data_IF_298022920357
#
_entry.id   IF_298022920357
#
_cell.length_a   1.000
_cell.length_b   1.000
_cell.length_c   1.000
_cell.angle_alpha   90.00
_cell.angle_beta   90.00
_cell.angle_gamma   90.00
#
_symmetry.space_group_name_H-M   'P 1'
#
loop_
_entity.id
_entity.type
_entity.pdbx_description
1 polymer ?
#
# COMPACT_ATOMS: atom_id res chain seq x y z
N UNK A 1 16.43 -8.73 39.45
CA UNK A 1 16.25 -7.50 39.71
C UNK A 1 16.35 -6.64 38.94
N UNK A 2 15.47 -5.81 38.30
CA UNK A 2 15.69 -4.78 37.10
C UNK A 2 16.62 -4.11 37.24
N UNK A 3 16.95 -3.79 36.48
CA UNK A 3 18.08 -2.97 35.60
C UNK A 3 17.56 -1.80 35.04
N UNK A 4 18.58 -0.52 36.08
CA UNK A 4 18.14 0.57 35.95
C UNK A 4 18.96 1.82 35.01
N UNK A 5 18.05 2.56 34.43
CA UNK A 5 19.18 3.86 33.38
C UNK A 5 19.69 3.01 31.84
N UNK A 6 18.72 1.88 31.56
CA UNK A 6 19.18 1.71 30.53
C UNK A 6 18.92 3.15 29.46
N UNK A 7 19.24 2.92 28.28
CA UNK A 7 19.04 3.81 27.04
C UNK A 7 18.12 3.28 26.11
N UNK A 8 16.92 3.46 25.77
CA UNK A 8 15.78 2.79 24.65
C UNK A 8 16.63 2.66 23.34
N UNK A 9 16.66 1.17 23.16
CA UNK A 9 17.20 0.21 22.09
C UNK A 9 16.28 -1.07 22.22
N UNK A 10 16.42 -0.51 20.56
CA UNK A 10 15.53 -1.97 19.50
C UNK A 10 16.50 -2.80 18.81
N UNK A 11 15.98 -4.50 19.10
CA UNK A 11 17.47 -5.05 18.58
C UNK A 11 15.97 -6.06 17.74
N UNK A 12 16.51 -6.32 16.20
CA UNK A 12 15.96 -7.46 15.69
C UNK A 12 16.15 -9.05 16.40
N UNK A 13 15.22 -9.67 15.95
CA UNK A 13 15.14 -10.80 16.32
C UNK A 13 15.14 -12.12 15.04
N UNK A 14 15.38 -13.32 14.99
CA UNK A 14 15.50 -14.08 13.98
C UNK A 14 14.01 -14.15 13.26
N UNK A 15 12.89 -13.55 14.08
CA UNK A 15 11.96 -13.56 13.45
C UNK A 15 11.29 -12.20 13.14
N UNK A 16 11.66 -12.08 11.86
CA UNK A 16 11.31 -10.89 10.88
C UNK A 16 10.30 -10.07 11.63
N UNK A 17 10.06 -8.86 12.07
CA UNK A 17 9.24 -7.90 12.62
C UNK A 17 8.81 -7.73 13.77
N UNK A 18 9.78 -8.69 14.38
CA UNK A 18 9.71 -9.41 16.20
C UNK A 18 11.13 -8.53 16.57
N UNK A 19 10.56 -7.67 17.46
CA UNK A 19 11.55 -6.77 18.24
C UNK A 19 11.83 -6.86 19.48
N UNK A 20 12.86 -6.98 19.86
CA UNK A 20 13.30 -6.93 21.43
C UNK A 20 13.38 -5.29 21.69
N UNK A 21 13.05 -4.70 22.78
CA UNK A 21 13.59 -3.54 23.14
C UNK A 21 13.91 -3.17 24.43
N UNK A 22 14.82 -2.92 24.44
CA UNK A 22 15.14 -2.21 26.08
C UNK A 22 14.83 -0.75 26.46
N UNK A 23 13.96 -0.58 27.39
CA UNK A 23 13.44 0.62 27.94
C UNK A 23 13.71 1.58 29.25
N UNK A 24 14.09 2.66 28.91
CA UNK A 24 14.34 3.37 29.86
C UNK A 24 13.44 3.27 31.47
N UNK A 25 13.63 2.56 32.65
CA UNK A 25 13.41 2.87 34.05
C UNK A 25 13.97 3.26 34.80
N UNK A 26 13.67 4.01 35.23
CA UNK A 26 14.23 5.21 36.35
C UNK A 26 13.69 4.87 37.70
N UNK A 27 14.34 3.75 39.13
CA UNK A 27 14.17 3.87 39.99
C UNK A 27 14.69 5.24 41.14
N UNK A 28 13.47 5.54 41.99
CA UNK A 28 13.61 6.33 43.17
C UNK A 28 13.32 5.25 44.19
N UNK A 29 13.90 6.44 45.46
CA UNK A 29 13.17 5.74 47.17
C UNK A 29 11.80 5.01 47.18
N UNK A 30 10.70 5.43 46.20
CA UNK A 30 9.37 5.16 46.05
C UNK A 30 8.87 3.91 45.42
N UNK A 31 9.92 3.52 44.27
CA UNK A 31 9.95 2.49 43.59
C UNK A 31 10.19 3.21 42.06
N UNK A 32 9.44 2.73 40.87
CA UNK A 32 9.78 2.68 39.49
C UNK A 32 9.24 3.23 38.90
N UNK A 33 9.57 4.31 37.72
CA UNK A 33 8.54 4.82 36.59
C UNK A 33 9.28 4.47 35.38
N UNK A 34 8.33 3.82 34.44
CA UNK A 34 8.57 3.88 33.15
C UNK A 34 7.83 4.19 32.23
N UNK A 35 7.78 5.10 30.68
CA UNK A 35 6.86 4.94 29.74
C UNK A 35 7.07 3.59 29.13
N UNK A 36 5.73 2.83 29.09
CA UNK A 36 5.43 1.43 29.33
C UNK A 36 5.50 1.89 27.51
N UNK A 37 5.04 2.35 26.79
CA UNK A 37 4.99 3.20 25.85
C UNK A 37 4.90 4.57 25.50
N UNK A 38 5.60 4.99 24.32
CA UNK A 38 5.37 6.72 23.80
C UNK A 38 5.65 6.60 22.44
N UNK A 39 5.04 6.85 21.56
CA UNK A 39 4.94 7.08 20.46
C UNK A 39 6.05 7.80 19.82
N UNK A 40 6.17 8.88 19.88
CA UNK A 40 7.12 9.83 19.28
C UNK A 40 8.89 9.09 19.47
N UNK A 41 9.28 8.34 21.22
CA UNK A 41 10.04 8.23 21.13
C UNK A 41 10.70 6.73 20.71
N UNK A 42 9.64 5.75 20.47
CA UNK A 42 9.46 4.55 19.78
C UNK A 42 9.91 4.23 18.37
N UNK A 43 9.06 5.22 17.95
CA UNK A 43 9.09 5.67 16.19
C UNK A 43 10.57 6.17 15.97
N UNK A 44 11.30 7.37 16.61
CA UNK A 44 12.67 8.07 16.39
C UNK A 44 13.86 6.70 17.22
N UNK A 45 13.40 6.03 17.51
CA UNK A 45 13.84 4.53 17.70
C UNK A 45 14.30 3.76 16.82
N UNK A 46 13.49 4.18 15.88
CA UNK A 46 13.15 2.46 15.33
C UNK A 46 12.02 1.49 14.73
N UNK A 47 11.07 1.70 16.06
CA UNK A 47 9.90 0.82 15.81
C UNK A 47 8.58 1.15 14.56
N UNK A 48 8.00 0.27 14.41
CA UNK A 48 6.74 0.64 13.06
C UNK A 48 6.05 1.80 14.32
N UNK A 49 5.35 2.71 13.17
CA UNK A 49 4.11 3.29 13.96
C UNK A 49 2.91 2.54 14.40
N UNK A 50 2.98 1.93 15.77
CA UNK A 50 2.22 0.80 16.07
C UNK A 50 0.70 1.76 16.83
N UNK A 51 0.39 2.25 16.83
CA UNK A 51 -0.78 2.89 17.17
C UNK A 51 -1.48 1.86 18.14
N UNK A 52 -1.72 2.08 18.96
CA UNK A 52 -2.45 0.99 20.00
C UNK A 52 -3.88 1.72 20.15
N UNK A 53 -4.62 0.99 20.24
CA UNK A 53 -6.38 1.15 20.58
C UNK A 53 -6.54 0.54 21.41
N UNK A 54 -6.02 -0.42 22.37
CA UNK A 54 -6.23 -1.05 23.53
C UNK A 54 -5.60 -1.90 24.70
N UNK A 55 -5.36 -1.20 25.44
CA UNK A 55 -4.36 -1.22 26.83
C UNK A 55 -5.20 -3.09 27.73
N UNK A 56 -4.14 -4.09 27.93
CA UNK A 56 -4.67 -5.52 28.54
C UNK A 56 -3.92 -5.27 29.75
N UNK A 57 -4.20 -6.12 30.82
CA UNK A 57 -3.42 -6.58 31.92
C UNK A 57 -4.16 -7.98 32.51
N UNK A 58 -3.08 -8.85 32.61
CA UNK A 58 -2.69 -10.03 33.17
C UNK A 58 -1.92 -9.89 34.48
N UNK A 59 -2.76 -9.73 35.49
CA UNK A 59 -2.31 -10.35 36.80
C UNK A 59 -1.92 -11.96 37.09
N UNK A 60 -0.65 -12.39 37.70
CA UNK A 60 -0.90 -13.68 38.08
C UNK A 60 0.02 -14.01 38.99
N UNK A 61 -0.85 -14.44 39.64
CA UNK A 61 -0.62 -14.60 41.74
C UNK A 61 1.10 -15.36 41.50
N UNK A 62 0.57 -16.73 40.89
CA UNK A 62 1.96 -17.69 40.71
C UNK A 62 2.94 -17.57 40.11
N UNK A 63 3.97 -18.52 40.84
CA UNK A 63 5.28 -18.42 39.81
C UNK A 63 5.09 -19.48 38.63
N UNK A 64 5.72 -19.63 37.83
CA UNK A 64 4.97 -20.60 36.66
C UNK A 64 3.77 -20.79 36.27
N UNK A 65 2.94 -19.48 36.42
CA UNK A 65 1.32 -19.44 35.57
C UNK A 65 2.30 -19.27 33.85
N UNK A 66 1.43 -19.96 33.23
CA UNK A 66 2.30 -20.74 31.92
C UNK A 66 0.76 -20.58 30.70
N UNK A 67 0.52 -19.45 29.78
CA UNK A 67 -0.41 -18.73 28.71
C UNK A 67 0.34 -19.82 27.05
N UNK A 68 -0.13 -19.82 26.86
CA UNK A 68 -0.29 -20.92 25.03
C UNK A 68 -0.08 -20.14 24.64
N UNK A 69 0.38 -20.56 23.10
CA UNK A 69 1.03 -19.95 22.11
C UNK A 69 -0.14 -19.57 20.97
N UNK A 70 0.00 -18.18 21.04
CA UNK A 70 -1.27 -17.46 20.32
C UNK A 70 -0.63 -16.70 19.60
N UNK A 71 -1.26 -16.99 17.82
CA UNK A 71 -0.62 -15.84 16.96
C UNK A 71 -2.04 -15.09 16.54
N UNK A 72 -1.84 -13.82 17.03
CA UNK A 72 -3.11 -12.65 16.54
C UNK A 72 -2.94 -12.21 15.25
N UNK A 73 -4.39 -11.74 14.83
CA UNK A 73 -4.41 -10.44 13.48
C UNK A 73 -3.85 -9.70 13.43
N UNK A 74 -3.28 -8.77 14.87
CA UNK A 74 -2.84 -7.91 15.02
C UNK A 74 -1.69 -7.55 15.61
N UNK A 75 -0.88 -6.83 15.54
CA UNK A 75 0.46 -6.65 16.72
C UNK A 75 0.04 -6.18 18.33
N UNK A 76 1.29 -6.48 18.79
CA UNK A 76 0.92 -6.43 20.21
C UNK A 76 2.32 -5.69 20.67
N UNK A 77 2.00 -5.18 21.65
CA UNK A 77 3.27 -4.57 22.41
C UNK A 77 3.31 -4.67 23.62
N UNK A 78 4.10 -5.72 24.38
CA UNK A 78 4.25 -6.72 25.31
C UNK A 78 5.56 -5.85 26.57
N UNK A 79 5.02 -6.34 27.56
CA UNK A 79 6.23 -5.56 28.52
C UNK A 79 5.40 -6.11 29.58
N UNK A 80 5.84 -6.06 31.14
CA UNK A 80 5.51 -6.61 32.41
C UNK A 80 5.57 -5.39 33.60
N UNK A 81 4.72 -5.05 34.23
CA UNK A 81 4.51 -3.91 35.24
C UNK A 81 5.25 -3.83 36.59
N UNK A 82 5.34 -5.44 36.71
CA UNK A 82 6.17 -6.00 37.70
C UNK A 82 6.20 -7.44 37.33
N UNK A 83 7.07 -8.33 38.96
CA UNK A 83 7.81 -9.67 38.54
C UNK A 83 8.45 -9.70 36.80
N UNK A 84 8.55 -11.02 36.73
CA UNK A 84 9.53 -11.78 36.04
C UNK A 84 8.80 -12.53 34.82
N UNK A 85 8.93 -12.66 33.76
CA UNK A 85 8.54 -13.59 32.69
C UNK A 85 9.63 -13.95 31.84
N UNK A 86 9.92 -15.15 31.61
CA UNK A 86 10.01 -16.23 29.94
C UNK A 86 9.29 -16.12 28.91
N UNK A 87 9.32 -15.23 28.14
CA UNK A 87 8.67 -15.15 27.10
C UNK A 87 8.88 -16.30 25.62
N UNK A 88 8.06 -16.84 25.31
CA UNK A 88 8.22 -17.76 23.72
C UNK A 88 7.36 -17.05 22.96
N UNK A 89 8.50 -16.69 21.33
CA UNK A 89 7.36 -16.19 20.32
C UNK A 89 7.74 -17.56 19.07
N UNK A 90 6.91 -17.72 18.76
CA UNK A 90 7.03 -18.60 17.30
C UNK A 90 6.65 -18.06 16.21
N UNK A 91 7.20 -17.73 14.82
CA UNK A 91 6.30 -17.74 13.59
C UNK A 91 5.67 -18.61 13.48
N UNK A 92 4.29 -17.54 13.27
CA UNK A 92 3.30 -18.90 12.77
C UNK A 92 2.96 -18.46 11.42
N UNK A 93 3.40 -17.66 10.77
CA UNK A 93 3.11 -17.32 9.47
C UNK A 93 3.69 -17.90 8.12
N UNK A 94 2.92 -18.28 6.90
CA UNK A 94 3.88 -18.78 5.81
C UNK A 94 4.90 -18.27 5.35
N UNK A 95 5.58 -18.67 5.33
CA UNK A 95 7.11 -18.60 4.42
C UNK A 95 8.52 -19.42 5.12
N UNK A 96 9.20 -18.49 4.96
CA UNK A 96 10.63 -19.19 5.24
C UNK A 96 10.94 -19.61 6.97
N UNK A 97 10.17 -18.86 7.69
CA UNK A 97 10.47 -18.51 9.07
C UNK A 97 9.44 -19.21 9.72
N UNK A 98 8.06 -19.92 8.69
CA UNK A 98 7.62 -20.73 9.61
C UNK A 98 8.30 -21.62 10.38
N UNK A 99 7.46 -21.64 11.89
CA UNK A 99 8.18 -22.35 13.01
C UNK A 99 9.36 -21.75 14.21
N UNK A 100 10.00 -21.15 13.40
CA UNK A 100 11.21 -19.93 13.86
C UNK A 100 10.77 -19.95 15.34
N UNK A 101 11.71 -19.63 16.13
CA UNK A 101 11.48 -19.74 17.76
C UNK A 101 12.50 -18.85 17.94
N UNK A 102 11.51 -17.73 19.00
CA UNK A 102 12.66 -16.89 19.74
C UNK A 102 12.53 -16.17 20.89
N UNK A 103 13.00 -16.60 22.37
CA UNK A 103 12.78 -16.58 23.64
C UNK A 103 13.64 -15.81 24.30
N UNK A 104 13.09 -14.76 25.19
CA UNK A 104 13.92 -13.97 26.35
C UNK A 104 13.27 -13.85 27.58
N UNK A 105 14.07 -13.42 28.36
CA UNK A 105 13.30 -12.98 29.78
C UNK A 105 13.10 -11.42 29.74
N UNK A 106 12.08 -11.31 29.98
CA UNK A 106 11.37 -9.41 30.35
C UNK A 106 10.63 -9.35 31.30
N UNK A 107 11.55 -8.44 32.28
CA UNK A 107 11.20 -7.66 33.25
C UNK A 107 10.64 -6.23 33.36
N UNK A 108 10.93 -5.59 34.11
CA UNK A 108 10.07 -3.95 33.77
C UNK A 108 10.99 -3.16 32.18
N UNK A 109 11.92 -3.28 32.58
CA UNK A 109 13.13 -2.97 31.38
C UNK A 109 13.34 -3.36 30.27
N UNK A 110 12.58 -4.09 29.75
CA UNK A 110 12.12 -4.85 28.58
C UNK A 110 10.87 -5.17 27.98
N UNK A 111 10.33 -4.96 26.88
CA UNK A 111 9.36 -4.75 26.11
C UNK A 111 10.01 -5.94 24.50
N UNK A 112 8.62 -6.39 23.70
CA UNK A 112 8.99 -6.82 22.62
C UNK A 112 7.59 -6.05 21.94
N UNK A 113 7.74 -5.82 20.65
CA UNK A 113 7.00 -5.76 19.73
C UNK A 113 6.81 -7.10 19.03
N UNK A 114 5.49 -7.51 19.04
CA UNK A 114 4.97 -8.97 18.27
C UNK A 114 4.34 -8.81 17.61
N UNK A 115 4.63 -8.78 15.81
CA UNK A 115 4.02 -8.66 14.43
C UNK A 115 2.77 -9.64 14.47
N UNK A 116 1.62 -9.51 13.88
CA UNK A 116 0.43 -10.60 13.11
C UNK A 116 1.32 -11.55 13.00
N UNK A 117 0.41 -12.63 13.10
CA UNK A 117 1.07 -13.93 13.17
C UNK A 117 1.85 -14.69 13.82
N UNK A 118 2.64 -13.88 14.41
CA UNK A 118 3.70 -14.44 15.65
C UNK A 118 2.83 -14.83 16.85
N UNK A 119 3.21 -16.67 17.13
CA UNK A 119 2.69 -16.66 18.43
C UNK A 119 3.30 -16.59 19.91
N UNK A 120 2.47 -15.67 20.74
CA UNK A 120 2.77 -15.15 21.77
C UNK A 120 2.80 -15.84 23.03
N UNK A 121 3.67 -16.38 23.84
CA UNK A 121 3.47 -17.38 24.95
C UNK A 121 4.07 -16.39 25.94
N UNK A 122 4.09 -17.07 27.23
CA UNK A 122 5.21 -16.62 28.73
C UNK A 122 4.71 -17.75 29.55
N UNK A 123 5.30 -18.07 30.76
CA UNK A 123 5.89 -18.46 31.79
C UNK A 123 6.19 -17.33 32.72
N UNK A 124 5.57 -16.87 33.95
CA UNK A 124 5.97 -16.38 34.68
C UNK A 124 7.20 -16.98 35.93
N UNK A 125 8.06 -15.94 36.17
CA UNK A 125 9.22 -16.17 37.09
C UNK A 125 8.95 -16.09 38.24
N UNK A 126 8.37 -15.12 38.57
CA UNK A 126 8.13 -14.33 39.42
C UNK A 126 6.69 -14.21 40.51
N UNK A 127 6.05 -14.45 41.77
CA UNK A 127 4.82 -14.26 42.11
C UNK A 127 4.52 -12.71 41.44
N UNK A 128 3.18 -12.53 41.67
CA UNK A 128 2.44 -11.57 41.65
C UNK A 128 3.08 -10.44 40.26
N UNK A 129 3.47 -11.16 39.47
CA UNK A 129 3.41 -10.80 37.97
C UNK A 129 2.48 -10.37 36.85
N UNK A 130 2.59 -8.70 36.97
CA UNK A 130 1.82 -8.19 36.17
C UNK A 130 2.05 -8.19 34.71
N UNK A 131 1.66 -8.95 33.94
CA UNK A 131 1.98 -8.75 32.62
C UNK A 131 0.71 -7.66 31.62
N UNK A 132 1.07 -6.82 31.07
CA UNK A 132 1.01 -5.77 30.34
C UNK A 132 1.03 -6.12 28.69
N UNK A 133 0.36 -5.83 28.04
CA UNK A 133 0.03 -6.20 26.61
C UNK A 133 -0.46 -4.95 25.77
N UNK A 134 -0.87 -3.81 24.66
CA UNK A 134 -1.00 -3.12 23.97
C UNK A 134 -1.26 -3.72 22.98
N UNK A 135 -2.43 -3.21 22.05
CA UNK A 135 -2.68 -3.87 20.75
C UNK A 135 -3.19 -2.48 19.61
N UNK A 136 -3.09 -3.18 19.08
CA UNK A 136 -3.26 -1.87 17.86
C UNK A 136 -4.50 -2.32 16.93
N UNK A 137 -5.48 -3.48 17.29
CA UNK A 137 -6.38 -3.37 16.60
C UNK A 137 -7.42 -4.45 17.71
N UNK A 138 -8.99 -4.43 17.70
CA UNK A 138 -9.68 -4.26 18.48
C UNK A 138 -9.89 -6.23 18.82
N UNK A 139 -10.23 -6.67 20.11
CA UNK A 139 -10.70 -7.89 19.84
C UNK A 139 -12.10 -8.25 19.25
N UNK A 140 -11.71 -9.03 18.40
CA UNK A 140 -13.04 -9.86 18.00
C UNK A 140 -13.04 -11.38 18.37
N UNK A 141 -14.31 -11.88 18.82
CA UNK A 141 -14.69 -13.12 18.41
C UNK A 141 -14.56 -14.15 17.27
N UNK A 142 -14.90 -13.20 16.16
CA UNK A 142 -14.89 -13.87 14.94
C UNK A 142 -13.85 -13.61 13.93
N UNK A 143 -12.33 -13.26 14.87
CA UNK A 143 -11.13 -13.58 14.15
C UNK A 143 -10.20 -14.62 13.84
N UNK A 144 -9.64 -14.94 13.02
CA UNK A 144 -9.43 -16.42 12.85
C UNK A 144 -7.74 -16.13 13.37
N UNK A 145 -7.51 -17.39 14.95
CA UNK A 145 -6.51 -17.23 15.41
C UNK A 145 -5.90 -18.20 14.50
N UNK A 146 -4.58 -18.40 14.99
CA UNK A 146 -3.72 -19.63 14.92
C UNK A 146 -2.61 -19.74 16.01
N UNK A 147 -2.99 -21.05 16.41
CA UNK A 147 -2.65 -21.66 17.53
C UNK A 147 -1.28 -22.23 17.96
N UNK A 148 -0.36 -22.80 18.72
CA UNK A 148 0.53 -23.87 18.86
C UNK A 148 0.77 -24.38 20.28
N UNK A 149 0.81 -25.97 20.25
CA UNK A 149 0.67 -26.23 21.35
C UNK A 149 2.27 -25.94 22.47
N UNK A 150 2.01 -25.71 23.80
CA UNK A 150 3.42 -25.34 24.84
C UNK A 150 4.75 -26.53 23.96
N UNK A 151 3.83 -28.00 24.36
CA UNK A 151 4.67 -29.04 24.26
C UNK A 151 5.38 -29.37 22.98
N UNK A 152 4.91 -28.56 22.15
CA UNK A 152 5.68 -29.20 20.63
C UNK A 152 7.19 -29.42 20.45
N UNK A 153 7.10 -30.54 19.92
CA UNK A 153 8.47 -31.12 20.19
C UNK A 153 9.23 -30.85 18.72
N UNK A 154 9.06 -29.67 17.88
CA UNK A 154 9.83 -29.15 16.49
C UNK A 154 10.22 -27.83 17.14
N UNK A 155 8.63 -26.89 17.41
CA UNK A 155 9.07 -25.57 18.50
C UNK A 155 10.43 -25.89 19.29
N UNK A 156 10.63 -26.97 20.26
CA UNK A 156 11.65 -27.34 21.06
C UNK A 156 11.77 -26.17 22.61
N UNK A 157 10.68 -25.68 22.70
CA UNK A 157 11.08 -24.37 23.50
C UNK A 157 11.71 -24.56 25.32
N UNK A 158 12.18 -24.54 25.42
CA UNK A 158 13.68 -24.72 26.37
C UNK A 158 12.47 -24.20 27.60
N UNK A 159 11.87 -24.45 28.27
CA UNK A 159 10.76 -23.72 29.27
C UNK A 159 11.45 -24.12 30.63
N UNK A 160 11.61 -22.71 31.32
CA UNK A 160 12.50 -22.38 32.44
C UNK A 160 11.82 -23.51 33.52
N UNK A 161 10.22 -23.63 34.05
CA UNK A 161 10.07 -24.49 34.40
C UNK A 161 9.04 -25.67 34.22
N UNK A 162 9.10 -27.10 33.76
CA UNK A 162 8.65 -28.23 33.02
C UNK A 162 7.40 -27.96 33.22
N UNK A 163 6.65 -28.04 31.89
CA UNK A 163 5.23 -27.69 31.59
C UNK A 163 4.47 -29.14 32.08
N UNK A 164 5.08 -30.21 32.81
CA UNK A 164 4.34 -30.67 33.62
C UNK A 164 3.96 -30.11 35.70
N UNK A 165 4.89 -29.58 35.70
CA UNK A 165 4.96 -28.52 36.93
C UNK A 165 3.94 -27.31 37.25
N UNK A 166 3.68 -26.62 36.21
CA UNK A 166 2.98 -25.67 36.14
C UNK A 166 1.67 -25.43 35.61
N UNK A 167 0.79 -24.57 36.18
CA UNK A 167 -0.89 -24.46 35.63
C UNK A 167 -0.96 -23.86 34.23
N UNK A 168 -1.56 -25.00 33.57
CA UNK A 168 -1.92 -24.34 32.05
C UNK A 168 -3.35 -24.85 31.80
N UNK A 169 -4.03 -24.20 31.17
CA UNK A 169 -5.58 -24.31 30.97
C UNK A 169 -5.81 -25.28 29.93
N UNK A 170 -6.91 -25.96 29.96
CA UNK A 170 -7.17 -27.35 29.16
C UNK A 170 -7.51 -26.83 27.83
N UNK A 171 -7.41 -25.53 27.35
CA UNK A 171 -7.57 -25.01 25.89
C UNK A 171 -6.24 -24.71 25.72
N UNK A 172 -5.23 -24.75 26.07
CA UNK A 172 -3.98 -24.82 25.57
C UNK A 172 -3.40 -25.98 25.52
N UNK A 173 -3.63 -27.05 26.24
CA UNK A 173 -2.90 -28.27 26.42
C UNK A 173 -3.64 -28.90 25.40
N UNK A 174 -4.83 -28.12 24.55
CA UNK A 174 -5.56 -28.94 23.17
C UNK A 174 -5.20 -28.30 21.87
N UNK A 175 -4.37 -27.61 22.23
CA UNK A 175 -3.86 -26.76 20.73
C UNK A 175 -2.95 -27.67 19.71
N UNK A 176 -3.24 -27.70 18.51
CA UNK A 176 -2.40 -28.49 17.52
C UNK A 176 -0.86 -28.55 17.87
N UNK A 177 -0.82 -29.51 16.95
CA UNK A 177 1.21 -29.59 16.85
C UNK A 177 1.42 -28.67 15.64
N UNK A 178 2.57 -28.58 15.70
CA UNK A 178 3.33 -26.94 14.29
C UNK A 178 2.74 -27.78 12.75
N UNK A 179 2.94 -29.66 12.95
CA UNK A 179 2.79 -30.07 11.57
C UNK A 179 0.96 -29.82 10.95
N UNK A 180 0.27 -29.41 12.58
CA UNK A 180 -1.12 -29.58 12.04
C UNK A 180 -1.37 -28.36 11.96
N UNK A 181 -0.55 -26.90 12.27
CA UNK A 181 -1.30 -25.86 12.15
C UNK A 181 -1.31 -25.23 10.83
N UNK A 182 -2.00 -24.38 10.55
CA UNK A 182 -2.94 -24.00 9.74
C UNK A 182 -2.09 -22.15 9.21
N UNK A 183 -0.95 -21.79 8.45
CA UNK A 183 0.08 -20.74 8.23
C UNK A 183 -0.92 -19.59 8.00
N UNK A 184 -0.66 -18.57 8.78
CA UNK A 184 -1.37 -17.19 8.98
C UNK A 184 -0.59 -16.69 7.31
N UNK A 185 -1.71 -16.49 6.60
CA UNK A 185 -1.33 -15.90 4.90
C UNK A 185 -0.95 -14.55 5.02
N UNK A 186 -0.45 -13.66 4.30
CA UNK A 186 -0.29 -12.17 3.95
C UNK A 186 -1.41 -11.93 4.03
N UNK A 187 -1.15 -10.25 4.33
CA UNK A 187 -2.23 -9.38 4.42
C UNK A 187 -2.66 -9.42 2.57
N UNK A 188 -4.21 -9.35 2.36
CA UNK A 188 -4.81 -8.72 0.89
C UNK A 188 -4.52 -7.66 0.62
N UNK A 189 -4.41 -8.02 -0.69
CA UNK A 189 -3.96 -6.89 -1.68
C UNK A 189 -5.22 -6.44 -2.10
N UNK A 190 -6.24 -5.44 -2.45
CA UNK A 190 -7.11 -5.16 -3.33
C UNK A 190 -7.05 -4.08 -4.13
N UNK A 191 -7.18 -4.51 -5.60
CA UNK A 191 -7.51 -3.25 -6.75
C UNK A 191 -9.07 -3.21 -7.20
N UNK A 192 -8.74 -2.08 -7.01
CA UNK A 192 -10.24 -1.43 -7.32
C UNK A 192 -10.04 -0.55 -8.45
N UNK A 193 -11.40 -0.89 -9.46
CA UNK A 193 -11.20 -0.40 -10.87
C UNK A 193 -10.78 -1.51 -12.17
N UNK A 194 -10.58 -2.74 -11.41
CA UNK A 194 -10.05 -3.94 -12.30
C UNK A 194 -10.88 -4.27 -13.74
N UNK A 195 -11.64 -3.77 -14.02
CA UNK A 195 -12.11 -3.80 -15.55
C UNK A 195 -11.58 -2.97 -16.45
N UNK A 196 -10.98 -1.77 -15.92
CA UNK A 196 -10.04 -0.62 -16.65
C UNK A 196 -8.91 -0.94 -16.98
N UNK A 197 -8.28 -0.52 -18.25
CA UNK A 197 -6.96 -1.00 -18.80
C UNK A 197 -5.64 -0.73 -17.84
N UNK A 198 -5.82 -0.04 -16.76
CA UNK A 198 -4.64 -0.30 -15.46
C UNK A 198 -4.97 -1.49 -14.93
N UNK A 199 -6.34 -1.84 -14.27
CA UNK A 199 -6.88 -2.87 -13.44
C UNK A 199 -6.24 -4.13 -14.04
N UNK A 200 -6.77 -4.69 -15.85
CA UNK A 200 -6.46 -5.28 -16.65
C UNK A 200 -4.64 -5.82 -16.04
N UNK A 201 -4.00 -4.93 -16.78
CA UNK A 201 -2.33 -4.56 -16.50
C UNK A 201 -2.41 -5.24 -15.00
N UNK A 202 -2.79 -4.68 -13.82
CA UNK A 202 -2.11 -4.99 -12.74
C UNK A 202 -2.54 -6.34 -12.63
N UNK A 203 -3.41 -7.29 -12.99
CA UNK A 203 -4.21 -8.02 -12.93
C UNK A 203 -2.57 -9.28 -13.55
N UNK A 204 -2.51 -8.54 -14.84
CA UNK A 204 -1.49 -9.54 -15.33
C UNK A 204 0.21 -9.67 -14.82
N UNK A 205 0.20 -8.19 -13.83
CA UNK A 205 1.68 -8.15 -13.09
C UNK A 205 1.84 -8.34 -11.91
N UNK A 206 0.09 -8.53 -10.64
CA UNK A 206 0.42 -9.36 -9.48
C UNK A 206 -0.06 -10.68 -9.46
N UNK A 207 -0.43 -11.43 -10.97
CA UNK A 207 -1.41 -12.47 -10.87
C UNK A 207 -2.41 -12.98 -10.09
N UNK A 208 -2.99 -14.08 -10.19
CA UNK A 208 -4.17 -14.41 -8.93
C UNK A 208 -3.81 -15.32 -8.12
N UNK A 209 -2.93 -14.27 -7.54
CA UNK A 209 -2.78 -15.54 -5.96
C UNK A 209 -3.91 -15.25 -5.08
N UNK A 210 -4.57 -15.90 -4.39
CA UNK A 210 -5.99 -16.05 -3.03
C UNK A 210 -5.82 -14.84 -2.59
N UNK A 211 -4.95 -13.97 -2.33
CA UNK A 211 -4.42 -13.01 -1.49
C UNK A 211 -4.39 -11.79 -2.01
N UNK A 212 -4.96 -11.74 -3.48
CA UNK A 212 -5.23 -10.66 -4.32
C UNK A 212 -6.91 -10.37 -5.12
N UNK A 213 -7.41 -8.95 -4.43
CA UNK A 213 -8.94 -9.33 -5.19
C UNK A 213 -9.22 -8.36 -5.83
N UNK A 214 -9.25 -8.95 -7.12
CA UNK A 214 -9.73 -7.78 -8.02
C UNK A 214 -11.44 -7.54 -8.26
N UNK A 215 -10.89 -6.04 -7.61
CA UNK A 215 -12.54 -5.59 -8.08
C UNK A 215 -13.47 -4.42 -8.62
N UNK A 216 -14.09 -5.37 -9.76
CA UNK A 216 -14.77 -4.04 -10.73
C UNK A 216 -15.93 -3.25 -10.00
N UNK A 217 -16.30 -2.03 -11.23
CA UNK A 217 -17.19 -1.16 -10.51
C UNK A 217 -18.45 -2.02 -9.75
N UNK A 218 -18.87 -3.33 -10.64
CA UNK A 218 -20.00 -3.77 -10.26
C UNK A 218 -19.99 -4.47 -8.97
N UNK A 219 -18.72 -4.41 -8.34
CA UNK A 219 -18.59 -5.17 -6.88
C UNK A 219 -17.83 -4.16 -6.38
N UNK A 220 -17.72 -3.16 -6.45
CA UNK A 220 -17.04 -2.32 -5.79
C UNK A 220 -16.95 -0.68 -6.21
N UNK A 221 -18.38 -0.38 -6.04
CA UNK A 221 -18.17 1.45 -6.96
C UNK A 221 -17.81 2.37 -5.58
N UNK A 222 -16.57 3.06 -6.38
CA UNK A 222 -16.32 4.48 -5.50
C UNK A 222 -17.22 5.25 -4.84
N UNK A 223 -18.56 5.16 -5.21
CA UNK A 223 -19.55 6.27 -5.01
C UNK A 223 -20.62 5.79 -3.93
N UNK A 224 -20.34 4.43 -3.94
CA UNK A 224 -20.70 4.01 -2.43
C UNK A 224 -20.11 3.93 -1.17
N UNK A 225 -20.66 3.71 0.18
CA UNK A 225 -19.94 3.82 1.46
C UNK A 225 -19.12 2.22 1.32
N UNK A 226 -17.64 2.60 1.67
CA UNK A 226 -16.84 1.23 1.72
C UNK A 226 -16.73 0.67 3.27
N UNK A 227 -16.98 1.11 4.45
CA UNK A 227 -16.69 0.89 5.81
C UNK A 227 -16.88 -0.56 5.71
N UNK A 228 -18.16 -1.13 5.56
CA UNK A 228 -18.81 -2.20 5.46
C UNK A 228 -18.99 -3.61 4.45
N UNK A 229 -18.22 -2.51 3.13
CA UNK A 229 -17.79 -3.95 2.24
C UNK A 229 -16.77 -4.57 2.60
N UNK A 230 -16.01 -4.93 3.15
CA UNK A 230 -14.87 -5.94 3.54
C UNK A 230 -14.78 -5.86 5.22
N UNK A 231 -13.99 -7.15 5.37
CA UNK A 231 -13.11 -6.94 6.46
C UNK A 231 -11.71 -6.19 6.09
N UNK A 232 -11.79 -5.44 6.67
CA UNK A 232 -10.58 -4.16 6.03
C UNK A 232 -9.44 -4.59 6.82
N UNK A 233 -9.19 -5.18 8.25
CA UNK A 233 -8.19 -5.68 9.03
C UNK A 233 -7.25 -6.60 8.10
N UNK A 234 -7.93 -7.52 7.45
CA UNK A 234 -7.47 -8.51 6.38
C UNK A 234 -6.58 -7.68 5.22
N UNK A 235 -6.76 -6.70 5.27
CA UNK A 235 -6.17 -5.98 3.78
C UNK A 235 -4.52 -4.95 4.21
N UNK A 236 -3.81 -5.26 3.32
CA UNK A 236 -2.12 -4.85 3.57
C UNK A 236 -2.13 -3.64 2.68
N UNK A 237 -2.98 -3.63 1.57
CA UNK A 237 -3.20 -2.92 -0.04
C UNK A 237 -3.95 -2.38 -0.01
N UNK A 238 -4.45 -1.41 -0.71
CA UNK A 238 -5.14 -1.02 -1.43
C UNK A 238 -4.47 -0.42 -2.42
N UNK A 239 -5.17 -0.72 -4.30
CA UNK A 239 -4.87 -0.62 -5.41
C UNK A 239 -5.92 0.58 -5.81
N UNK A 240 -5.91 1.63 -5.69
CA UNK A 240 -7.28 2.65 -6.65
C UNK A 240 -6.89 2.63 -8.01
N UNK A 241 -7.03 1.98 -8.56
CA UNK A 241 -7.05 2.25 -10.14
C UNK A 241 -8.31 2.40 -10.92
N UNK A 242 -9.54 2.84 -10.09
CA UNK A 242 -10.70 3.60 -10.37
C UNK A 242 -10.80 4.84 -10.65
N UNK A 243 -11.26 5.84 -11.53
CA UNK A 243 -11.27 7.32 -11.42
C UNK A 243 -12.85 7.26 -12.88
N UNK A 244 -13.45 8.44 -12.45
CA UNK A 244 -14.01 9.16 -13.44
C UNK A 244 -12.96 9.74 -14.15
N UNK A 245 -12.98 9.16 -15.86
CA UNK A 245 -11.19 9.64 -16.85
C UNK A 245 -12.28 9.93 -17.90
N UNK A 246 -13.61 10.53 -17.97
CA UNK A 246 -14.20 11.03 -19.52
C UNK A 246 -13.97 12.92 -19.14
N UNK A 247 -13.15 12.81 -19.65
CA UNK A 247 -12.62 14.66 -18.92
C UNK A 247 -13.45 15.62 -19.72
N UNK A 248 -14.34 15.63 -20.88
CA UNK A 248 -15.14 16.55 -21.60
C UNK A 248 -16.00 16.19 -21.01
N UNK A 249 -16.92 15.04 -20.47
CA UNK A 249 -17.95 15.14 -19.96
C UNK A 249 -18.20 15.16 -18.87
N UNK A 250 -17.22 15.57 -17.98
CA UNK A 250 -16.91 16.23 -16.86
C UNK A 250 -17.16 17.87 -16.22
N UNK A 251 -17.18 18.57 -17.76
CA UNK A 251 -17.30 19.92 -17.62
C UNK A 251 -19.06 20.54 -17.72
N UNK A 252 -20.18 18.70 -18.00
CA UNK A 252 -21.35 19.08 -18.01
C UNK A 252 -21.77 18.71 -16.54
N UNK A 253 -23.00 19.36 -16.14
CA UNK A 253 -23.38 19.14 -14.51
C UNK A 253 -23.60 17.89 -13.83
N UNK A 254 -23.90 16.81 -14.94
CA UNK A 254 -23.84 15.32 -14.50
C UNK A 254 -23.01 14.81 -14.61
N UNK A 255 -21.87 15.02 -15.41
CA UNK A 255 -20.45 14.35 -15.56
C UNK A 255 -19.35 15.43 -13.96
N UNK A 256 -19.83 16.08 -14.05
CA UNK A 256 -19.13 17.28 -13.11
C UNK A 256 -19.54 16.49 -11.59
N UNK A 257 -20.77 16.28 -11.36
CA UNK A 257 -21.24 15.44 -9.93
C UNK A 257 -20.79 13.48 -10.23
N UNK A 258 -20.53 13.39 -11.19
CA UNK A 258 -20.20 11.38 -11.32
C UNK A 258 -18.45 11.85 -11.09
N UNK A 259 -17.88 13.05 -11.07
CA UNK A 259 -16.30 12.94 -11.06
C UNK A 259 -15.98 13.40 -9.75
N UNK A 260 -16.83 14.24 -9.43
CA UNK A 260 -16.36 14.33 -8.12
C UNK A 260 -17.22 13.56 -6.79
N UNK A 261 -17.93 12.99 -7.68
CA UNK A 261 -18.51 11.44 -6.30
C UNK A 261 -17.23 10.13 -6.27
N UNK A 262 -17.20 10.20 -7.42
CA UNK A 262 -15.82 9.05 -7.50
C UNK A 262 -14.95 9.39 -7.63
N UNK A 263 -13.74 10.75 -7.75
CA UNK A 263 -12.51 11.33 -7.71
C UNK A 263 -12.38 11.71 -6.70
N UNK A 264 -13.38 12.37 -5.91
CA UNK A 264 -13.35 12.88 -4.53
C UNK A 264 -13.60 12.60 -3.16
N UNK A 265 -15.30 12.29 -3.32
CA UNK A 265 -16.01 11.48 -2.02
C UNK A 265 -15.35 9.92 -2.50
N UNK A 266 -15.23 9.35 -3.17
CA UNK A 266 -15.27 8.52 -2.57
C UNK A 266 -13.38 7.85 -2.36
N UNK A 267 -12.86 8.90 -2.94
CA UNK A 267 -11.34 9.03 -2.81
C UNK A 267 -11.30 9.07 -0.90
N UNK A 268 -12.12 9.95 -0.54
CA UNK A 268 -11.83 10.51 0.73
C UNK A 268 -12.39 9.08 1.94
N UNK A 269 -12.92 8.21 1.39
CA UNK A 269 -13.90 7.24 2.00
C UNK A 269 -12.70 6.11 1.98
N UNK A 270 -12.20 6.15 0.79
CA UNK A 270 -11.17 5.11 0.62
C UNK A 270 -9.88 5.72 1.80
N UNK A 271 -9.36 7.10 1.63
CA UNK A 271 -8.81 7.30 2.41
C UNK A 271 -8.74 6.82 4.12
N UNK A 272 -9.89 7.38 4.45
CA UNK A 272 -10.41 6.94 5.76
C UNK A 272 -10.36 5.50 6.09
N UNK A 273 -11.19 4.52 5.13
CA UNK A 273 -10.59 2.92 5.50
C UNK A 273 -9.00 2.96 5.80
N UNK A 274 -8.55 3.55 4.77
CA UNK A 274 -7.01 3.09 4.75
C UNK A 274 -6.34 3.60 6.18
N UNK A 275 -6.72 4.73 6.36
CA UNK A 275 -5.69 5.46 7.63
C UNK A 275 -6.48 4.90 9.03
N UNK A 276 -7.55 4.12 9.16
CA UNK A 276 -8.01 3.21 10.14
C UNK A 276 -7.81 1.90 10.51
N UNK A 277 -7.29 1.79 9.49
CA UNK A 277 -6.73 -0.03 9.35
C UNK A 277 -5.75 0.16 9.10
N UNK A 278 -4.73 0.66 8.53
CA UNK A 278 -3.42 1.33 8.48
C UNK A 278 -2.50 0.36 7.16
N UNK A 279 -3.87 0.51 6.61
CA UNK A 279 -3.65 -0.26 5.16
C UNK A 279 -2.79 0.90 4.01
N UNK A 280 -1.59 0.28 3.00
CA UNK A 280 -1.17 1.44 1.97
C UNK A 280 -2.20 1.53 0.99
N UNK A 281 -2.20 2.85 0.88
CA UNK A 281 -3.17 3.06 -0.38
C UNK A 281 -2.24 3.78 -1.68
N UNK A 282 -2.29 2.86 -2.52
CA UNK A 282 -1.57 3.52 -4.18
C UNK A 282 -3.23 4.29 -4.85
N UNK A 283 -3.08 5.47 -5.00
CA UNK A 283 -4.03 6.06 -5.85
C UNK A 283 -3.17 6.44 -6.90
N UNK A 284 -4.04 6.30 -8.30
CA UNK A 284 -3.28 6.57 -9.79
C UNK A 284 -4.39 7.80 -9.74
N UNK A 285 -3.05 8.73 -9.99
CA UNK A 285 -3.65 10.49 -10.18
C UNK A 285 -3.44 10.76 -11.63
N UNK A 286 -3.17 12.27 -11.99
CA UNK A 286 -2.98 12.81 -13.48
C UNK A 286 -1.94 13.99 -13.26
N UNK A 287 -1.31 14.14 -14.91
CA UNK A 287 -0.74 15.61 -15.13
C UNK A 287 -1.74 16.56 -15.08
N UNK A 288 -3.08 16.26 -15.39
CA UNK A 288 -4.37 17.21 -15.50
C UNK A 288 -4.27 18.25 -14.07
N UNK A 289 -3.15 17.47 -12.92
CA UNK A 289 -3.41 18.25 -11.86
C UNK A 289 -2.81 19.38 -12.00
N UNK A 290 -1.68 19.70 -13.19
CA UNK A 290 -1.12 20.95 -13.21
C UNK A 290 -2.22 21.85 -14.70
N UNK A 291 -1.58 23.17 -14.50
CA UNK A 291 -2.60 23.92 -15.60
C UNK A 291 -1.47 23.97 -16.66
N UNK A 292 -0.26 23.37 -16.81
CA UNK A 292 0.40 22.98 -18.37
C UNK A 292 1.37 24.40 -18.76
N UNK A 293 1.36 25.72 -17.99
CA UNK A 293 1.98 26.71 -17.99
C UNK A 293 3.72 26.57 -17.70
N UNK A 294 4.07 26.16 -17.23
CA UNK A 294 5.67 25.68 -16.22
C UNK A 294 6.71 25.47 -17.76
N UNK A 295 7.57 25.86 -18.13
CA UNK A 295 8.37 25.14 -18.86
C UNK A 295 9.47 24.20 -18.47
N UNK A 296 9.35 22.69 -18.97
CA UNK A 296 9.90 22.16 -18.93
C UNK A 296 9.35 20.97 -17.92
N UNK A 297 9.74 19.84 -17.28
CA UNK A 297 8.67 19.19 -16.76
C UNK A 297 8.96 19.41 -15.35
N UNK A 298 7.46 19.00 -15.30
CA UNK A 298 6.30 19.36 -13.57
C UNK A 298 7.37 18.13 -12.14
N UNK A 299 7.55 18.35 -11.22
CA UNK A 299 8.26 17.74 -10.55
C UNK A 299 6.85 17.01 -9.34
N UNK A 300 7.47 16.16 -8.33
CA UNK A 300 6.13 16.13 -7.29
C UNK A 300 5.42 16.84 -6.37
N UNK A 301 6.61 17.80 -6.32
CA UNK A 301 6.70 19.47 -5.28
C UNK A 301 5.58 20.44 -5.65
N UNK A 302 5.67 20.01 -7.39
CA UNK A 302 5.19 21.74 -7.97
C UNK A 302 3.88 21.70 -7.81
N UNK A 303 3.38 22.97 -7.38
CA UNK A 303 2.18 23.03 -6.72
C UNK A 303 0.84 22.85 -8.07
N UNK A 304 -0.14 21.78 -7.49
CA UNK A 304 -1.62 21.73 -8.30
C UNK A 304 -2.32 23.32 -8.89
N UNK A 305 -2.44 23.26 -9.98
CA UNK A 305 -3.09 24.16 -10.25
C UNK A 305 -4.07 23.52 -11.87
N UNK A 306 -4.96 23.15 -11.64
CA UNK A 306 -5.87 22.22 -12.77
C UNK A 306 -7.10 23.52 -13.55
N UNK A 307 -6.80 22.93 -14.85
CA UNK A 307 -7.75 24.00 -15.77
C UNK A 307 -9.20 23.51 -15.65
N UNK A 308 -9.40 22.15 -15.41
CA UNK A 308 -10.84 21.55 -15.60
C UNK A 308 -11.63 20.65 -14.58
N UNK A 309 -12.56 20.87 -14.87
CA UNK A 309 -13.07 19.55 -13.57
C UNK A 309 -12.48 18.31 -13.72
N UNK A 310 -12.25 17.59 -14.71
CA UNK A 310 -11.37 16.55 -14.13
C UNK A 310 -9.99 16.73 -13.62
N UNK A 311 -9.40 17.64 -13.74
CA UNK A 311 -8.38 17.77 -13.24
C UNK A 311 -8.29 18.94 -11.63
N UNK A 312 -9.42 19.40 -11.45
CA UNK A 312 -9.42 19.73 -10.32
C UNK A 312 -9.91 18.43 -9.00
N UNK A 313 -10.82 17.56 -9.71
CA UNK A 313 -11.24 16.40 -8.96
C UNK A 313 -9.97 15.55 -8.73
N UNK A 314 -9.13 15.49 -9.62
CA UNK A 314 -7.55 14.52 -9.36
C UNK A 314 -7.13 15.06 -8.30
N UNK A 315 -6.50 16.19 -8.33
CA UNK A 315 -5.86 17.35 -7.52
C UNK A 315 -7.09 17.47 -5.70
N UNK A 316 -7.99 17.22 -5.73
CA UNK A 316 -8.63 16.67 -4.90
C UNK A 316 -8.27 15.77 -3.76
N UNK A 317 -8.42 14.92 -4.97
CA UNK A 317 -8.24 13.00 -4.78
C UNK A 317 -6.87 13.43 -3.92
N UNK A 318 -5.57 13.68 -4.99
CA UNK A 318 -3.91 13.69 -4.22
C UNK A 318 -3.93 14.35 -2.92
N UNK A 319 -4.77 15.61 -2.61
CA UNK A 319 -4.44 16.26 -1.68
C UNK A 319 -5.29 15.81 -0.27
N UNK A 320 -6.33 14.23 -0.58
CA UNK A 320 -6.87 14.22 0.15
C UNK A 320 -6.12 12.53 0.61
N UNK A 321 -5.75 12.03 -0.12
CA UNK A 321 -4.77 10.57 0.14
C UNK A 321 -3.27 11.01 0.99
N UNK A 322 -2.97 12.05 0.46
CA UNK A 322 -1.51 12.72 1.17
C UNK A 322 -1.71 12.61 2.46
N UNK A 323 -2.68 12.70 3.29
CA UNK A 323 -3.34 12.84 4.65
C UNK A 323 -3.51 11.10 5.20
N UNK A 324 -3.36 10.33 4.37
CA UNK A 324 -2.81 8.68 4.47
C UNK A 324 -2.07 8.68 4.74
N UNK A 325 -1.41 8.09 6.30
CA UNK A 325 0.23 7.82 6.38
C UNK A 325 0.76 6.63 5.63
N UNK A 326 0.17 6.03 4.95
CA UNK A 326 0.96 4.98 4.51
C UNK A 326 0.31 5.54 2.51
N UNK A 327 0.91 5.98 1.88
CA UNK A 327 -0.13 6.52 0.52
C UNK A 327 1.33 6.46 -0.63
N UNK A 328 1.01 5.75 -1.63
CA UNK A 328 1.55 6.16 -2.90
C UNK A 328 0.63 6.89 -4.13
N UNK A 329 0.81 8.32 -4.14
CA UNK A 329 0.03 8.90 -5.34
C UNK A 329 0.80 8.58 -6.23
N UNK A 330 0.38 8.32 -7.32
CA UNK A 330 1.13 7.53 -8.80
C UNK A 330 0.22 8.80 -9.68
N UNK A 331 1.11 9.87 -10.17
CA UNK A 331 0.60 10.87 -11.68
C UNK A 331 1.30 10.34 -12.56
N UNK A 332 0.42 10.31 -13.65
CA UNK A 332 0.73 9.94 -14.82
C UNK A 332 0.34 10.57 -16.12
N UNK A 333 0.47 10.06 -17.28
CA UNK A 333 -0.21 11.07 -18.51
C UNK A 333 0.15 10.20 -19.59
N UNK A 334 -1.33 10.35 -20.18
CA UNK A 334 -1.09 9.78 -21.74
C UNK A 334 -1.50 8.32 -21.30
N UNK A 335 -2.34 7.66 -20.79
CA UNK A 335 -2.32 6.04 -20.54
C UNK A 335 -2.46 5.29 -21.90
N UNK A 336 -1.76 4.50 -21.96
CA UNK A 336 -1.86 3.58 -23.62
C UNK A 336 -2.34 1.93 -22.66
N UNK A 337 -3.21 1.19 -23.12
CA UNK A 337 -3.75 -0.11 -22.53
C UNK A 337 -4.11 -0.95 -23.29
N UNK A 338 -5.13 -2.06 -23.04
CA UNK A 338 -5.91 -2.28 -23.44
C UNK A 338 -7.07 -2.01 -23.98
N UNK A 339 -8.38 -2.16 -24.89
CA UNK A 339 -9.19 -1.66 -25.22
C UNK A 339 -8.60 -0.06 -26.18
N UNK A 340 -10.26 0.64 -26.47
CA UNK A 340 -9.63 1.60 -27.43
C UNK A 340 -8.94 2.99 -26.73
N UNK A 341 -8.01 3.05 -27.80
CA UNK A 341 -6.84 4.33 -27.14
C UNK A 341 -6.69 5.50 -28.66
N UNK A 342 -5.65 6.37 -28.21
CA UNK A 342 -5.04 6.97 -28.96
C UNK A 342 -4.41 6.30 -30.22
N UNK A 343 -3.20 5.36 -29.75
CA UNK A 343 -2.56 4.98 -30.74
C UNK A 343 -3.51 4.07 -31.35
N UNK A 344 -4.05 3.03 -31.13
CA UNK A 344 -4.89 1.77 -32.06
C UNK A 344 -6.01 3.06 -32.91
N UNK A 345 -6.33 4.09 -32.54
CA UNK A 345 -7.45 5.03 -33.21
C UNK A 345 -6.50 5.71 -34.36
N UNK A 346 -5.39 5.90 -34.29
CA UNK A 346 -4.06 6.59 -34.95
C UNK A 346 -3.53 5.26 -35.91
N UNK A 347 -3.42 4.16 -35.80
CA UNK A 347 -3.17 3.26 -36.48
C UNK A 347 -4.39 2.50 -37.45
N UNK A 348 -5.56 2.63 -37.09
CA UNK A 348 -6.84 2.11 -37.65
C UNK A 348 -7.22 3.55 -38.67
N UNK A 349 -6.25 4.72 -38.70
CA UNK A 349 -6.35 5.50 -39.71
C UNK A 349 -5.68 5.60 -40.72
N UNK A 350 -4.39 5.02 -40.19
CA UNK A 350 -3.34 4.88 -41.29
C UNK A 350 -4.09 3.93 -41.85
N UNK A 351 -4.04 2.97 -41.82
CA UNK A 351 -4.63 1.57 -42.39
C UNK A 351 -5.84 1.62 -43.57
N UNK A 352 -6.95 2.61 -43.32
CA UNK A 352 -7.51 3.40 -43.50
C UNK A 352 -7.44 4.80 -45.09
N UNK A 353 -6.02 5.27 -44.96
CA UNK A 353 -5.53 5.86 -45.83
C UNK A 353 -5.79 7.52 -45.46
N UNK A 354 -6.27 7.66 -44.42
CA UNK A 354 -6.93 8.72 -43.83
C UNK A 354 -5.74 9.91 -43.51
N UNK A 355 -6.09 11.05 -43.76
CA UNK A 355 -4.65 12.04 -43.51
C UNK A 355 -5.81 13.27 -42.26
N UNK A 356 -5.67 13.20 -40.78
CA UNK A 356 -6.19 13.29 -39.75
C UNK A 356 -5.36 14.46 -39.60
N UNK A 357 -6.09 15.38 -38.82
CA UNK A 357 -5.23 16.86 -38.51
C UNK A 357 -5.25 16.82 -36.98
N UNK A 358 -4.31 16.90 -36.47
CA UNK A 358 -3.71 16.32 -34.75
C UNK A 358 -2.85 17.70 -34.11
N UNK A 359 -3.40 17.67 -32.77
CA UNK A 359 -2.86 18.99 -32.15
C UNK A 359 -1.43 18.36 -31.86
N UNK A 360 -0.40 19.80 -32.38
CA UNK A 360 0.71 19.84 -32.09
C UNK A 360 1.11 20.77 -30.99
N UNK A 361 0.50 21.01 -30.45
CA UNK A 361 1.22 22.45 -28.96
C UNK A 361 0.37 21.53 -27.64
N UNK A 362 0.17 20.54 -27.02
CA UNK A 362 0.49 19.45 -26.55
C UNK A 362 0.95 18.85 -26.54
N UNK A 363 2.20 18.71 -25.14
CA UNK A 363 3.57 18.16 -25.29
C UNK A 363 3.55 17.08 -23.62
N UNK A 364 4.04 15.68 -23.88
CA UNK A 364 3.91 14.72 -23.12
C UNK A 364 4.35 13.61 -23.10
N UNK A 365 4.19 12.59 -22.70
CA UNK A 365 4.92 11.16 -22.97
C UNK A 365 3.58 10.05 -23.10
N UNK A 366 3.91 8.97 -23.67
CA UNK A 366 2.59 7.68 -23.27
C UNK A 366 3.12 7.11 -22.02
N UNK A 367 2.29 6.78 -21.64
CA UNK A 367 2.58 5.93 -20.18
C UNK A 367 1.86 4.23 -20.66
N UNK A 368 2.65 3.26 -20.90
CA UNK A 368 1.68 1.79 -21.07
C UNK A 368 1.26 1.27 -19.25
N UNK A 369 0.32 1.04 -20.00
CA UNK A 369 -0.22 0.14 -18.87
C UNK A 369 0.10 -0.49 -17.62
N UNK A 370 1.44 -1.54 -18.67
CA UNK A 370 2.04 -2.73 -18.11
C UNK A 370 3.50 -1.90 -17.34
N UNK A 371 3.74 -1.03 -17.82
CA UNK A 371 4.67 0.59 -17.43
C UNK A 371 4.36 0.72 -15.80
N UNK A 372 3.61 1.30 -16.11
CA UNK A 372 2.39 2.01 -14.88
C UNK A 372 1.94 0.44 -13.70
N UNK A 373 1.74 -0.56 -14.46
CA UNK A 373 1.66 -1.55 -12.95
C UNK A 373 2.83 -2.27 -12.90
N UNK A 374 4.09 -2.00 -12.97
CA UNK A 374 5.08 -2.88 -13.24
C UNK A 374 5.60 -1.58 -11.78
N UNK A 375 5.46 -0.21 -12.51
CA UNK A 375 6.31 0.65 -11.12
C UNK A 375 4.79 0.71 -9.77
N UNK A 376 3.86 0.72 -10.04
CA UNK A 376 3.15 0.43 -8.86
C UNK A 376 3.15 -1.18 -7.88
N UNK A 377 4.01 -2.20 -8.17
CA UNK A 377 4.38 -2.88 -7.90
C UNK A 377 5.42 -3.33 -7.33
N UNK A 378 6.57 -2.33 -8.33
CA UNK A 378 8.06 -1.87 -7.56
C UNK A 378 7.66 -0.71 -6.04
N UNK A 379 6.80 -0.26 -6.35
CA UNK A 379 6.73 1.24 -5.05
C UNK A 379 6.26 -0.04 -3.72
N UNK A 380 5.27 -0.43 -4.04
CA UNK A 380 4.76 -1.87 -2.78
C UNK A 380 5.56 -2.71 -2.45
N UNK A 381 6.29 -3.43 -3.33
CA UNK A 381 7.44 -4.89 -2.94
C UNK A 381 8.66 -4.37 -2.42
N UNK A 382 9.07 -3.10 -2.89
CA UNK A 382 10.45 -2.30 -2.52
C UNK A 382 9.97 -1.62 -0.86
N UNK A 383 9.03 -1.13 -0.49
CA UNK A 383 8.47 -0.32 0.27
C UNK A 383 9.09 0.83 0.28
N UNK A 384 9.33 1.46 -0.91
CA UNK A 384 9.85 2.54 -1.27
C UNK A 384 9.11 3.81 -0.42
N UNK A 385 9.75 5.08 -0.04
CA UNK A 385 9.20 5.98 0.99
C UNK A 385 8.11 5.97 -0.05
N UNK A 386 7.63 6.07 1.35
CA UNK A 386 5.46 6.70 1.17
C UNK A 386 5.47 8.18 0.43
N UNK A 387 4.79 8.78 -0.61
CA UNK A 387 4.81 10.06 -1.34
C UNK A 387 4.14 10.10 -2.43
N UNK A 388 4.27 10.89 -2.77
CA UNK A 388 3.84 11.52 -4.89
C UNK A 388 5.16 10.71 -5.37
N UNK A 389 5.00 10.12 -6.37
CA UNK A 389 5.44 9.51 -7.58
C UNK A 389 5.12 9.91 -9.08
N UNK A 390 5.52 10.80 -9.65
CA UNK A 390 5.70 10.88 -11.24
C UNK A 390 6.33 9.67 -11.79
N UNK A 391 4.79 9.29 -12.86
CA UNK A 391 5.41 7.63 -13.39
C UNK A 391 4.88 7.57 -14.86
N UNK A 392 5.58 7.93 -15.83
CA UNK A 392 5.60 7.94 -17.60
C UNK A 392 6.43 7.09 -18.12
N UNK A 393 6.70 7.00 -19.17
CA UNK A 393 7.47 6.59 -20.17
C UNK A 393 8.41 7.67 -20.37
N UNK A 394 9.58 7.36 -20.54
CA UNK A 394 10.71 7.76 -20.62
C UNK A 394 11.23 8.23 -22.20
N UNK A 395 12.17 9.22 -21.98
CA UNK A 395 12.57 9.31 -23.61
C UNK A 395 11.72 10.84 -23.91
N UNK A 396 11.56 11.25 -25.50
CA UNK A 396 11.88 12.47 -25.89
C UNK A 396 10.22 12.98 -25.64
N UNK A 397 9.85 13.92 -24.98
CA UNK A 397 8.33 14.34 -24.60
C UNK A 397 8.35 14.89 -26.62
N UNK A 398 6.86 14.41 -26.46
CA UNK A 398 6.33 14.87 -28.20
C UNK A 398 4.58 15.56 -27.90
N UNK A 399 4.47 15.97 -29.23
CA UNK A 399 3.30 16.33 -29.62
C UNK A 399 2.36 15.07 -29.87
N UNK A 400 0.62 14.99 -29.41
CA UNK A 400 -0.06 14.21 -30.35
C UNK A 400 0.15 14.05 -31.69
N UNK A 401 0.74 15.05 -32.52
CA UNK A 401 1.11 15.20 -33.93
C UNK A 401 1.83 14.02 -33.69
N UNK A 402 3.14 13.94 -33.45
CA UNK A 402 4.75 13.89 -33.07
C UNK A 402 4.01 12.29 -33.01
N UNK A 403 3.56 11.76 -32.11
CA UNK A 403 2.99 10.43 -31.73
C UNK A 403 2.21 9.80 -33.01
N UNK A 404 1.27 10.45 -33.76
CA UNK A 404 0.72 10.22 -34.23
C UNK A 404 1.71 9.51 -35.78
N UNK A 405 2.42 10.66 -35.95
CA UNK A 405 3.26 10.39 -37.34
C UNK A 405 4.20 9.66 -37.04
N UNK A 406 4.48 9.31 -35.75
CA UNK A 406 5.16 8.00 -35.45
C UNK A 406 4.44 6.37 -35.33
N UNK A 407 3.13 6.78 -34.85
CA UNK A 407 2.32 5.39 -35.51
C UNK A 407 2.17 5.03 -37.00
N UNK A 408 1.52 6.61 -37.73
CA UNK A 408 1.96 6.36 -39.28
C UNK A 408 3.41 5.32 -39.85
N UNK A 409 4.54 5.75 -39.20
CA UNK A 409 6.33 5.61 -39.77
C UNK A 409 5.56 3.92 -39.57
N UNK A 410 5.52 3.90 -37.75
CA UNK A 410 5.68 2.19 -37.50
C UNK A 410 4.84 0.98 -38.55
N UNK A 411 3.42 1.54 -38.78
CA UNK A 411 2.89 0.93 -39.23
C UNK A 411 2.97 0.84 -40.96
N UNK A 412 4.44 1.65 -41.24
CA UNK A 412 4.36 1.46 -42.66
C UNK A 412 4.10 2.41 -43.80
N UNK A 413 3.01 2.92 -43.16
CA UNK A 413 2.14 4.19 -44.04
C UNK A 413 2.68 5.79 -43.92
N UNK A 414 2.43 6.99 -44.44
CA UNK A 414 3.38 7.87 -44.67
C UNK A 414 3.20 9.10 -43.62
N UNK A 415 4.53 9.40 -43.07
CA UNK A 415 3.77 10.02 -41.23
C UNK A 415 3.64 11.56 -42.35
N UNK A 416 3.69 12.22 -43.42
CA UNK A 416 3.42 13.53 -43.89
C UNK A 416 2.18 13.75 -44.18
N UNK A 417 0.87 12.48 -44.31
CA UNK A 417 -0.30 12.55 -44.08
C UNK A 417 -0.63 13.24 -42.64
N UNK A 418 0.08 13.03 -41.76
CA UNK A 418 -0.98 14.02 -40.13
C UNK A 418 -0.16 15.13 -40.86
N UNK A 419 -0.99 16.18 -40.07
CA UNK A 419 -1.40 17.51 -40.29
C UNK A 419 -1.52 18.14 -38.55
N UNK A 420 -0.75 18.78 -38.23
CA UNK A 420 -0.85 19.65 -37.11
C UNK A 420 -1.26 21.24 -37.25
N UNK A 421 -2.24 21.02 -35.97
CA UNK A 421 -3.14 22.42 -35.68
C UNK A 421 -2.81 22.22 -34.14
N UNK A 422 -3.12 23.76 -34.17
CA UNK A 422 -3.24 24.37 -32.55
C UNK A 422 -4.03 23.50 -31.61
N UNK A 423 -4.39 23.45 -30.30
CA UNK A 423 -5.81 23.13 -29.34
C UNK A 423 -6.33 24.48 -29.84
N UNK A 424 -6.73 25.56 -30.05
CA UNK A 424 -7.04 26.19 -30.14
C UNK A 424 -8.21 26.17 -31.49
N UNK A 425 -7.22 25.93 -32.78
CA UNK A 425 -7.81 25.37 -34.09
C UNK A 425 -8.67 24.39 -33.77
N UNK A 426 -8.06 23.08 -33.46
CA UNK A 426 -8.81 21.30 -32.96
C UNK A 426 -9.96 21.69 -32.38
N UNK A 427 -9.85 22.45 -31.35
CA UNK A 427 -11.50 22.75 -30.41
C UNK A 427 -12.44 23.95 -31.46
N UNK A 428 -11.91 24.50 -32.49
CA UNK A 428 -12.70 25.85 -33.00
C UNK A 428 -13.75 25.30 -33.55
N UNK A 429 -15.42 25.52 -33.37
CA UNK A 429 -16.27 25.15 -33.77
C UNK A 429 -16.66 23.76 -33.51
N UNK A 430 -16.47 22.95 -32.53
CA UNK A 430 -16.71 21.81 -31.99
C UNK A 430 -17.86 22.51 -31.17
N UNK A 431 -18.90 21.56 -31.12
CA UNK A 431 -20.33 21.36 -30.68
C UNK A 431 -20.42 20.09 -29.70
N UNK A 432 -20.59 20.90 -27.90
CA UNK A 432 -20.16 19.96 -26.91
C UNK A 432 -19.36 20.55 -26.13
N UNK A 433 -19.64 19.76 -24.55
CA UNK A 433 -18.63 20.04 -23.56
C UNK A 433 -16.86 19.81 -23.99
N UNK A 434 -16.07 20.77 -23.59
CA UNK A 434 -14.75 20.58 -24.08
C UNK A 434 -14.18 21.11 -22.74
N UNK A 435 -13.09 20.62 -22.02
CA UNK A 435 -11.95 20.79 -20.88
C UNK A 435 -11.42 21.46 -21.15
N UNK A 436 -10.59 22.34 -20.96
CA UNK A 436 -9.35 22.76 -20.74
C UNK A 436 -8.22 21.88 -20.62
N UNK A 437 -7.19 21.72 -21.69
CA UNK A 437 -6.50 21.11 -21.82
C UNK A 437 -4.83 21.53 -21.23
N UNK A 438 -4.00 21.22 -20.60
CA UNK A 438 -2.71 21.58 -20.05
C UNK A 438 -1.67 20.88 -21.55
N UNK A 439 -0.93 22.23 -22.31
CA UNK A 439 -0.17 22.54 -22.93
C UNK A 439 1.30 21.65 -23.12
N UNK A 440 1.61 21.51 -21.51
CA UNK A 440 2.61 20.89 -21.16
C UNK A 440 2.03 19.68 -20.10
N UNK A 441 2.31 18.41 -20.56
CA UNK A 441 2.00 17.34 -19.34
C UNK A 441 3.61 16.43 -18.94
N UNK A 442 4.33 16.96 -19.32
CA UNK A 442 5.97 16.32 -19.23
C UNK A 442 6.19 16.50 -17.94
N UNK A 443 6.34 15.00 -17.28
CA UNK A 443 6.33 14.90 -15.77
C UNK A 443 8.05 14.29 -15.44
N UNK A 444 8.87 15.24 -14.65
CA UNK A 444 10.03 14.75 -14.03
C UNK A 444 10.07 13.19 -13.32
N UNK A 445 11.12 12.58 -14.05
CA UNK A 445 11.02 11.30 -13.55
C UNK A 445 11.53 10.45 -12.69
N UNK A 446 12.86 11.61 -11.91
CA UNK A 446 14.05 11.33 -11.13
C UNK A 446 13.58 11.00 -9.32
N UNK A 447 11.90 11.14 -9.10
CA UNK A 447 12.18 10.75 -7.90
C UNK A 447 11.97 8.80 -8.00
N UNK A 448 11.24 8.61 -8.98
CA UNK A 448 10.84 6.98 -9.30
C UNK A 448 11.91 6.44 -9.46
N UNK A 449 12.82 7.30 -10.69
CA UNK A 449 14.43 6.28 -10.92
C UNK A 449 15.16 6.17 -9.28
N UNK A 450 15.05 7.32 -8.51
CA UNK A 450 15.59 6.98 -7.40
C UNK A 450 15.50 5.64 -6.48
N UNK A 451 14.74 5.08 -6.66
CA UNK A 451 13.68 4.09 -6.01
C UNK A 451 14.41 2.61 -7.02
N UNK A 452 15.38 2.60 -8.04
CA UNK A 452 15.60 1.94 -9.03
C UNK A 452 14.81 1.21 -9.98
N UNK A 453 13.80 1.59 -9.93
CA UNK A 453 12.70 1.38 -11.23
C UNK A 453 13.24 2.30 -12.12
N UNK A 454 13.41 1.95 -13.56
CA UNK A 454 13.39 2.38 -14.50
C UNK A 454 12.68 2.16 -15.67
N UNK A 455 12.19 3.80 -16.25
CA UNK A 455 11.00 3.80 -17.03
C UNK A 455 11.57 3.40 -18.99
N UNK A 456 11.24 2.18 -18.98
CA UNK A 456 10.92 1.94 -20.90
C UNK A 456 11.01 3.41 -21.57
N UNK A 457 11.58 3.79 -22.87
CA UNK A 457 11.32 4.74 -23.20
C UNK A 457 10.27 4.77 -24.15
N UNK A 458 9.58 5.84 -24.13
CA UNK A 458 8.21 5.34 -24.59
C UNK A 458 8.18 5.74 -26.20
N UNK A 459 8.97 5.83 -26.78
CA UNK A 459 9.30 5.48 -28.77
C UNK A 459 9.30 3.80 -28.35
N UNK A 460 10.14 3.58 -27.80
CA UNK A 460 10.37 2.19 -27.83
C UNK A 460 9.27 0.95 -27.53
N UNK A 461 8.57 1.44 -26.37
CA UNK A 461 7.10 0.76 -25.96
C UNK A 461 6.05 0.98 -26.75
N UNK A 462 6.05 1.88 -27.61
CA UNK A 462 4.98 2.38 -28.54
C UNK A 462 5.64 1.28 -30.04
N UNK A 463 6.47 1.09 -30.06
CA UNK A 463 6.68 0.15 -31.28
C UNK A 463 6.41 -1.31 -30.85
N UNK A 464 6.98 -1.79 -29.63
CA UNK A 464 6.74 -2.93 -29.21
C UNK A 464 5.32 -3.14 -29.19
N UNK A 465 4.07 -2.35 -28.59
CA UNK A 465 2.75 -2.09 -28.56
C UNK A 465 2.13 -2.64 -30.23
N UNK A 466 2.65 -1.75 -31.05
CA UNK A 466 2.26 -2.36 -32.44
C UNK A 466 2.63 -3.31 -33.01
N UNK A 467 3.58 -3.62 -32.69
CA UNK A 467 4.08 -5.06 -33.01
C UNK A 467 3.51 -6.63 -32.80
N UNK A 468 2.73 -6.07 -31.40
CA UNK A 468 1.95 -7.28 -30.66
C UNK A 468 0.89 -7.31 -31.05
N UNK A 469 0.35 -6.40 -31.70
CA UNK A 469 -1.34 -6.63 -32.10
C UNK A 469 -1.04 -6.84 -33.95
N UNK A 470 0.44 -8.15 -34.32
CA UNK A 470 0.57 -8.33 -35.95
C UNK A 470 0.17 -9.86 -35.62
N UNK A 471 0.27 -10.22 -34.31
CA UNK A 471 0.30 -11.98 -33.80
C UNK A 471 -1.30 -11.80 -33.49
#
# INVERSE_FOLDING_TARGET
>A
MTDFGKTLAVTETPIPGLLLVELPVHGDSRGWFKENWQREKMVAAGLPDFRPVQNNVSFNDAVGTTRGIHAEPWDKWVSVATGRIFGAWVDLRAGDTFGAVFTAEIDPSRAILVPRGVGNAYQTLEADTAYTYLVNDHWSADAEYSFLNLADETAAIAWPILLSEVEISAKDLAHPRLADVTPIGPRKTLVVGAAGQLGLALRETLGDADHIEYATREKFDLRDDPAGARHWRDFGTIINAAAYTAVDLAETADGRADAWAANVTGVAALARVATENGITLVHVSSDYVFDGTKQGPYSETDPARPLGVYGQTKAAGDAIVATVPRHYIVRTSWVIGEGRNFVRTMASLAERGSAPRVVGDQIGRLTFTSDLASAIRHLVTTAAPYGVYNVTGAGEAQSWAGIARAVYRLTGHDPAAVSDVTTDEYFAGQEGPIAPRPLNSVLDLGRIESTGWTPRDAGAALAAYLSADED
#
